data_IF_509577873920
#
_entry.id   IF_509577873920
#
_cell.length_a   1.000
_cell.length_b   1.000
_cell.length_c   1.000
_cell.angle_alpha   90.00
_cell.angle_beta   90.00
_cell.angle_gamma   90.00
#
_symmetry.space_group_name_H-M   'P 1'
#
loop_
_entity.id
_entity.type
_entity.pdbx_description
1 polymer ?
#
# COMPACT_ATOMS: atom_id res chain seq x y z
N UNK A 1 -32.15 39.52 27.90
CA UNK A 1 -31.54 38.20 27.89
C UNK A 1 -32.55 36.95 27.60
N UNK A 2 -32.74 36.23 26.20
CA UNK A 2 -33.10 35.36 26.28
C UNK A 2 -32.99 33.96 26.40
N UNK A 3 -32.16 32.96 27.53
CA UNK A 3 -31.25 31.84 27.51
C UNK A 3 -32.05 31.07 26.31
N UNK A 4 -31.56 30.60 25.24
CA UNK A 4 -32.22 29.32 24.22
C UNK A 4 -31.29 28.35 24.95
N UNK A 5 -32.30 27.18 25.63
CA UNK A 5 -31.20 25.87 26.03
C UNK A 5 -31.35 24.99 24.85
N UNK A 6 -30.24 25.50 23.73
CA UNK A 6 -29.36 24.43 23.28
C UNK A 6 -28.69 23.02 23.74
N UNK A 7 -29.66 22.66 24.64
CA UNK A 7 -28.61 21.37 25.15
C UNK A 7 -28.94 20.02 24.67
N UNK A 8 -30.04 19.56 24.31
CA UNK A 8 -29.92 17.83 24.08
C UNK A 8 -30.00 17.78 22.87
N UNK A 9 -30.68 18.97 21.61
CA UNK A 9 -30.61 18.98 20.43
C UNK A 9 -29.17 18.67 19.60
N UNK A 10 -28.52 19.33 20.15
CA UNK A 10 -26.62 19.44 19.67
C UNK A 10 -26.27 18.23 19.79
N UNK A 11 -26.51 17.52 20.65
CA UNK A 11 -26.15 16.33 21.03
C UNK A 11 -26.39 15.12 19.90
N UNK A 12 -27.80 15.54 20.05
CA UNK A 12 -28.32 14.63 19.23
C UNK A 12 -27.92 14.46 17.50
N UNK A 13 -28.00 16.32 17.05
CA UNK A 13 -27.32 16.89 15.95
C UNK A 13 -25.84 16.43 15.25
N UNK A 14 -24.82 16.53 16.30
CA UNK A 14 -23.63 15.71 16.64
C UNK A 14 -23.47 14.16 15.98
N UNK A 15 -24.16 12.89 17.11
CA UNK A 15 -24.65 12.04 16.97
C UNK A 15 -25.59 11.97 15.16
N UNK A 16 -26.11 11.99 14.78
CA UNK A 16 -26.42 11.87 13.47
C UNK A 16 -25.36 12.31 12.24
N UNK A 17 -24.85 13.68 12.61
CA UNK A 17 -23.92 13.85 11.77
C UNK A 17 -22.33 12.52 11.32
N UNK A 18 -21.88 11.89 12.97
CA UNK A 18 -21.04 10.99 12.76
C UNK A 18 -21.74 9.74 12.37
N UNK A 19 -22.83 9.46 12.87
CA UNK A 19 -23.64 7.62 12.01
C UNK A 19 -23.59 8.33 10.24
N UNK A 20 -23.97 9.47 9.71
CA UNK A 20 -24.24 9.78 8.44
C UNK A 20 -23.07 9.70 7.87
N UNK A 21 -21.59 9.93 8.70
CA UNK A 21 -19.61 10.13 7.87
C UNK A 21 -19.60 8.29 7.64
N UNK A 22 -19.98 8.06 8.52
CA UNK A 22 -19.85 6.03 9.05
C UNK A 22 -19.95 5.54 7.62
N UNK A 23 -21.66 5.90 7.81
CA UNK A 23 -22.42 5.30 6.67
C UNK A 23 -22.24 5.45 5.20
N UNK A 24 -21.59 6.84 5.10
CA UNK A 24 -20.45 7.42 3.77
C UNK A 24 -19.34 6.26 3.29
N UNK A 25 -18.36 6.47 4.30
CA UNK A 25 -17.85 5.93 4.00
C UNK A 25 -17.56 3.89 4.22
N UNK A 26 -18.34 3.46 4.88
CA UNK A 26 -18.53 2.13 4.91
C UNK A 26 -19.62 2.12 3.57
N UNK A 27 -20.00 3.10 2.51
CA UNK A 27 -21.15 2.67 1.36
C UNK A 27 -20.05 2.81 0.46
N UNK A 28 -18.78 3.44 0.47
CA UNK A 28 -17.58 3.81 -0.29
C UNK A 28 -16.82 2.38 -0.37
N UNK A 29 -16.51 2.30 1.18
CA UNK A 29 -15.63 0.96 1.21
C UNK A 29 -16.52 -0.64 0.66
N UNK A 30 -17.69 -0.89 0.70
CA UNK A 30 -18.10 -1.29 -0.03
C UNK A 30 -18.21 -1.72 -1.37
N UNK A 31 -18.98 0.01 -2.22
CA UNK A 31 -18.30 -0.44 -3.55
C UNK A 31 -17.53 -0.31 -4.01
N UNK A 32 -16.20 0.09 -3.30
CA UNK A 32 -14.68 -0.19 -3.97
C UNK A 32 -14.51 -1.90 -3.97
N UNK A 33 -14.76 -2.54 -2.97
CA UNK A 33 -14.66 -4.00 -2.88
C UNK A 33 -15.88 -4.78 -3.71
N UNK A 34 -16.96 -4.55 -4.27
CA UNK A 34 -17.72 -4.92 -5.15
C UNK A 34 -17.32 -4.42 -6.41
N UNK A 35 -16.58 -3.57 -6.41
CA UNK A 35 -16.19 -2.63 -7.77
C UNK A 35 -14.63 -4.04 -8.43
N UNK A 36 -13.88 -4.02 -7.34
CA UNK A 36 -12.30 -4.32 -7.38
C UNK A 36 -13.30 -6.22 -7.89
N UNK A 37 -14.02 -6.94 -7.13
CA UNK A 37 -14.50 -8.40 -7.44
C UNK A 37 -14.78 -8.33 -8.69
N UNK A 38 -15.66 -7.65 -9.28
CA UNK A 38 -15.95 -7.49 -10.56
C UNK A 38 -15.22 -7.57 -11.67
N UNK A 39 -14.12 -6.78 -11.42
CA UNK A 39 -12.84 -6.82 -12.33
C UNK A 39 -12.17 -7.98 -12.26
N UNK A 40 -12.13 -8.64 -11.07
CA UNK A 40 -11.29 -9.97 -10.77
C UNK A 40 -12.36 -10.90 -11.73
N UNK A 41 -13.46 -10.66 -11.26
CA UNK A 41 -14.19 -11.75 -12.49
C UNK A 41 -14.43 -11.91 -13.82
N UNK A 42 -14.60 -10.72 -14.23
CA UNK A 42 -14.11 -10.55 -15.53
C UNK A 42 -12.85 -10.68 -16.28
N UNK A 43 -11.79 -10.46 -15.20
CA UNK A 43 -10.10 -10.96 -15.48
C UNK A 43 -10.21 -12.31 -15.81
N UNK A 44 -10.45 -12.98 -14.72
CA UNK A 44 -10.53 -13.88 -15.01
C UNK A 44 -11.49 -15.02 -15.80
N UNK A 45 -12.55 -14.51 -16.22
CA UNK A 45 -13.05 -15.06 -17.41
C UNK A 45 -12.60 -14.52 -18.95
N UNK A 46 -11.63 -13.70 -18.69
CA UNK A 46 -10.56 -13.28 -19.73
C UNK A 46 -9.79 -14.58 -19.71
N UNK A 47 -9.24 -14.20 -19.07
CA UNK A 47 -7.99 -15.48 -19.18
C UNK A 47 -8.50 -16.42 -19.37
N UNK A 48 -9.38 -17.41 -18.65
CA UNK A 48 -9.71 -18.45 -19.12
C UNK A 48 -10.40 -19.11 -20.82
N UNK A 49 -10.36 -17.81 -21.39
CA UNK A 49 -11.07 -18.25 -22.73
C UNK A 49 -9.41 -17.76 -23.15
N UNK A 50 -8.52 -16.80 -23.35
CA UNK A 50 -7.17 -17.04 -24.09
C UNK A 50 -6.22 -18.76 -23.63
N UNK A 51 -7.02 -18.90 -22.56
CA UNK A 51 -6.11 -20.69 -22.62
C UNK A 51 -6.94 -21.79 -23.51
N UNK A 52 -7.82 -21.82 -23.88
CA UNK A 52 -9.09 -22.36 -24.65
C UNK A 52 -8.66 -22.00 -26.33
N UNK A 53 -8.37 -21.31 -26.58
CA UNK A 53 -8.21 -20.41 -27.66
C UNK A 53 -6.48 -20.69 -28.35
N UNK A 54 -6.20 -22.09 -28.78
CA UNK A 54 -5.15 -22.25 -29.79
C UNK A 54 -5.28 -21.51 -30.64
N UNK A 55 -4.04 -20.97 -30.64
CA UNK A 55 -3.22 -20.31 -31.71
C UNK A 55 -1.46 -19.90 -31.58
N UNK A 56 -0.90 -20.52 -32.06
CA UNK A 56 0.77 -21.05 -31.99
C UNK A 56 1.16 -19.36 -32.51
N UNK A 57 1.49 -18.71 -31.99
CA UNK A 57 2.10 -17.18 -32.66
C UNK A 57 3.46 -17.14 -32.08
N UNK A 58 4.62 -17.45 -31.89
CA UNK A 58 6.23 -17.24 -31.69
C UNK A 58 6.73 -16.52 -30.56
N UNK A 59 7.55 -17.30 -30.28
CA UNK A 59 8.59 -17.14 -29.23
C UNK A 59 9.49 -15.73 -29.00
N UNK A 60 8.57 -14.51 -28.62
CA UNK A 60 9.19 -13.47 -27.87
C UNK A 60 9.81 -13.72 -26.73
N UNK A 61 10.94 -13.57 -26.79
CA UNK A 61 11.80 -13.65 -25.37
C UNK A 61 12.05 -12.73 -24.29
N UNK A 62 10.65 -12.44 -23.67
CA UNK A 62 10.70 -11.55 -22.94
C UNK A 62 10.93 -12.40 -21.55
N UNK A 63 11.45 -12.03 -20.57
CA UNK A 63 11.79 -13.16 -19.22
C UNK A 63 10.62 -13.04 -18.61
N UNK A 64 10.33 -14.10 -18.30
CA UNK A 64 8.63 -14.54 -17.75
C UNK A 64 8.86 -13.41 -16.52
N UNK A 65 7.51 -12.24 -16.56
CA UNK A 65 7.32 -11.52 -15.56
C UNK A 65 6.43 -12.48 -14.59
N UNK A 66 7.25 -12.87 -13.90
CA UNK A 66 6.39 -13.62 -12.62
C UNK A 66 4.94 -12.70 -12.42
N UNK A 67 3.67 -14.19 -12.85
CA UNK A 67 2.77 -13.61 -12.56
C UNK A 67 2.04 -12.58 -13.60
N UNK A 68 1.35 -12.86 -14.45
CA UNK A 68 0.92 -12.27 -15.39
C UNK A 68 -1.20 -12.59 -14.80
N UNK A 69 -1.35 -12.75 -13.16
CA UNK A 69 -2.21 -12.64 -13.27
C UNK A 69 -2.02 -11.41 -11.67
N UNK A 70 -1.39 -10.91 -11.79
CA UNK A 70 -1.07 -9.66 -10.42
C UNK A 70 -0.59 -8.84 -11.42
N UNK A 71 -1.68 -7.84 -11.67
CA UNK A 71 -1.33 -6.59 -12.37
C UNK A 71 -1.25 -5.31 -11.29
N UNK A 72 -1.52 -5.57 -10.28
CA UNK A 72 -2.12 -4.46 -8.66
C UNK A 72 -1.09 -4.67 -8.00
N UNK A 73 -0.73 -3.59 -7.04
CA UNK A 73 0.80 -3.74 -5.93
C UNK A 73 0.06 -2.89 -5.34
N UNK A 74 -0.41 -2.82 -4.21
CA UNK A 74 -0.88 -2.04 -2.61
C UNK A 74 0.19 -1.72 -1.59
N UNK A 75 -0.35 -0.14 -1.77
CA UNK A 75 0.75 0.46 -0.84
C UNK A 75 -0.26 0.68 0.07
N UNK A 76 0.12 0.45 1.55
CA UNK A 76 -0.39 0.64 3.05
C UNK A 76 0.63 1.80 3.59
N UNK A 77 0.09 2.77 3.88
CA UNK A 77 0.48 4.21 4.62
C UNK A 77 -0.44 4.35 5.79
N UNK A 78 0.39 3.62 7.13
CA UNK A 78 0.22 3.83 8.79
C UNK A 78 1.18 5.09 9.37
N UNK A 79 0.53 5.82 10.01
CA UNK A 79 0.78 6.57 11.43
C UNK A 79 0.28 6.13 12.54
N UNK A 80 0.96 5.73 13.50
CA UNK A 80 -0.13 5.96 15.09
C UNK A 80 -1.11 4.77 15.00
N UNK A 81 -1.01 4.26 13.99
CA UNK A 81 -2.68 3.18 13.98
C UNK A 81 -2.58 2.05 15.36
N UNK A 82 -3.79 1.93 15.70
CA UNK A 82 -3.47 1.08 16.51
C UNK A 82 -3.32 -0.29 16.44
N UNK A 83 -2.52 -1.19 16.90
CA UNK A 83 -1.87 -2.20 17.13
C UNK A 83 -2.88 -3.43 16.31
N UNK A 84 -4.18 -3.81 17.09
CA UNK A 84 -5.05 -4.93 16.80
C UNK A 84 -6.15 -4.00 15.30
N UNK A 85 -6.15 -3.22 14.91
CA UNK A 85 -6.73 -2.08 13.70
C UNK A 85 -5.69 -2.68 12.43
N UNK A 86 -4.63 -2.44 12.81
CA UNK A 86 -3.23 -2.45 11.34
C UNK A 86 -3.34 -4.19 11.28
N UNK A 87 -3.41 -4.94 12.37
CA UNK A 87 -2.88 -6.29 12.17
C UNK A 87 -4.56 -6.71 11.37
N UNK A 88 -5.19 -6.06 11.60
CA UNK A 88 -7.02 -6.92 10.89
C UNK A 88 -6.85 -6.86 9.71
N UNK A 89 -6.25 -4.96 9.11
CA UNK A 89 -6.22 -4.87 8.13
C UNK A 89 -5.45 -5.25 7.00
N UNK A 90 -4.26 -5.95 7.45
CA UNK A 90 -3.14 -6.71 7.08
C UNK A 90 -3.79 -8.07 6.56
N UNK A 91 -4.11 -8.56 7.41
CA UNK A 91 -5.10 -9.94 7.42
C UNK A 91 -6.15 -10.09 6.25
N UNK A 92 -6.90 -8.70 5.99
CA UNK A 92 -7.87 -8.57 5.47
C UNK A 92 -7.31 -8.35 4.11
N UNK A 93 -6.03 -8.28 3.85
CA UNK A 93 -5.57 -8.06 2.72
C UNK A 93 -5.10 -8.94 2.17
N UNK A 94 -4.63 -9.95 2.76
CA UNK A 94 -4.52 -11.31 2.36
C UNK A 94 -5.61 -12.55 2.37
N UNK A 95 -6.66 -11.45 2.84
CA UNK A 95 -7.76 -12.55 2.53
C UNK A 95 -8.53 -12.26 1.18
N UNK A 96 -7.91 -11.39 0.45
CA UNK A 96 -8.95 -10.69 -0.68
C UNK A 96 -8.46 -11.53 -1.96
N UNK A 97 -9.68 -11.62 -2.93
CA UNK A 97 -9.59 -12.93 -3.99
C UNK A 97 -8.34 -12.07 -4.91
N UNK A 98 -8.46 -11.13 -5.15
CA UNK A 98 -6.18 -11.20 -5.72
C UNK A 98 -5.43 -11.28 -5.34
N UNK A 99 -4.72 -11.95 -5.48
CA UNK A 99 -3.10 -11.35 -5.21
C UNK A 99 -2.40 -10.68 -5.93
N UNK A 100 -2.09 -9.35 -4.58
CA UNK A 100 -1.59 -8.31 -5.61
C UNK A 100 0.11 -9.21 -5.53
N UNK A 101 0.60 -7.96 -6.53
CA UNK A 101 2.18 -8.49 -7.24
C UNK A 101 3.55 -8.36 -6.00
N UNK A 102 2.70 -7.55 -5.27
CA UNK A 102 3.62 -7.25 -4.11
C UNK A 102 2.65 -5.78 -2.99
N UNK A 103 3.26 -6.31 -2.05
CA UNK A 103 2.31 -5.60 -0.69
C UNK A 103 3.43 -4.31 0.35
N UNK A 104 3.21 -3.03 -0.08
CA UNK A 104 4.23 -2.38 0.27
C UNK A 104 3.42 -1.58 1.48
N UNK A 105 4.31 -1.08 2.58
CA UNK A 105 3.62 -0.76 3.76
C UNK A 105 5.02 0.25 4.11
N UNK A 106 4.51 1.63 4.58
CA UNK A 106 4.82 2.92 4.31
C UNK A 106 4.50 3.36 5.89
N UNK A 107 5.21 3.15 7.21
CA UNK A 107 5.39 3.66 8.27
C UNK A 107 5.71 5.17 7.91
N UNK A 108 4.81 6.55 8.65
CA UNK A 108 4.84 7.80 8.73
C UNK A 108 5.31 8.27 9.73
N UNK A 109 6.42 7.71 10.48
CA UNK A 109 6.60 7.53 11.61
C UNK A 109 8.13 7.08 12.32
N UNK A 110 8.69 7.56 13.32
CA UNK A 110 10.26 6.69 13.29
C UNK A 110 10.08 6.52 15.11
N UNK A 111 9.14 6.66 16.00
CA UNK A 111 9.01 6.65 16.97
C UNK A 111 9.02 5.33 17.57
N UNK A 112 9.22 4.35 19.09
CA UNK A 112 9.02 3.37 19.59
C UNK A 112 7.60 2.90 19.28
N UNK A 113 6.73 3.48 19.02
CA UNK A 113 5.33 3.06 18.80
C UNK A 113 4.88 2.64 17.30
N UNK A 114 5.67 3.58 16.26
CA UNK A 114 5.60 3.33 14.96
C UNK A 114 6.41 2.61 14.50
N UNK A 115 7.31 2.07 14.98
CA UNK A 115 8.89 0.58 14.90
C UNK A 115 7.53 -1.07 15.26
N UNK A 116 6.57 -0.62 15.98
CA UNK A 116 5.49 -1.91 15.72
C UNK A 116 4.82 -1.95 15.13
N UNK A 117 4.50 -0.90 13.89
CA UNK A 117 3.15 -1.53 12.62
C UNK A 117 4.32 -2.14 11.63
N UNK A 118 5.57 -1.96 11.26
CA UNK A 118 6.34 -2.89 10.39
C UNK A 118 6.58 -4.41 11.04
N UNK A 119 6.87 -4.38 12.47
CA UNK A 119 7.15 -5.31 13.00
C UNK A 119 5.84 -6.25 13.03
N UNK A 120 4.73 -6.09 13.53
CA UNK A 120 3.18 -6.56 12.83
C UNK A 120 3.16 -7.21 11.46
N UNK A 121 3.55 -6.52 10.80
CA UNK A 121 3.52 -6.45 8.75
C UNK A 121 4.59 -7.00 8.80
N UNK A 122 5.78 -7.44 9.40
CA UNK A 122 6.86 -8.65 9.21
C UNK A 122 6.57 -10.12 9.66
N UNK A 123 5.57 -9.87 11.02
CA UNK A 123 4.87 -11.11 11.28
C UNK A 123 3.48 -11.71 11.06
N UNK A 124 2.88 -11.05 10.19
CA UNK A 124 1.29 -11.43 9.38
C UNK A 124 2.16 -11.81 8.00
N UNK A 125 2.87 -11.40 7.32
CA UNK A 125 3.64 -11.71 6.26
C UNK A 125 4.91 -12.91 6.18
N UNK A 126 4.98 -13.19 7.32
CA UNK A 126 5.97 -14.15 8.05
C UNK A 126 5.93 -15.69 7.17
N UNK A 127 7.01 -15.59 5.89
CA UNK A 127 7.19 -16.48 4.60
C UNK A 127 6.52 -16.26 4.04
N UNK A 128 6.83 -15.29 3.41
CA UNK A 128 6.93 -13.88 2.16
C UNK A 128 8.52 -13.20 2.17
N UNK A 129 8.80 -13.36 0.93
CA UNK A 129 10.03 -12.33 1.24
C UNK A 129 9.83 -10.90 1.74
N UNK A 130 9.88 -10.71 2.65
CA UNK A 130 9.86 -9.30 3.40
C UNK A 130 11.06 -8.44 3.81
N UNK A 131 10.49 -7.21 3.01
CA UNK A 131 12.16 -6.27 3.05
C UNK A 131 11.64 -5.18 4.07
N UNK A 132 12.20 -5.32 5.31
CA UNK A 132 12.01 -3.92 6.09
C UNK A 132 12.94 -2.60 5.83
N UNK A 133 12.69 -1.76 4.75
CA UNK A 133 13.46 -0.91 4.49
C UNK A 133 13.27 0.54 5.29
N UNK A 134 14.21 0.78 6.28
CA UNK A 134 14.06 1.93 7.26
C UNK A 134 14.63 3.20 6.59
N UNK A 135 14.34 4.22 5.97
CA UNK A 135 14.36 5.31 5.22
C UNK A 135 15.13 6.69 6.58
N UNK A 136 15.73 6.74 7.03
CA UNK A 136 16.25 7.81 7.73
C UNK A 136 16.18 9.18 7.47
N UNK A 137 15.86 9.41 6.48
CA UNK A 137 15.42 10.82 5.64
C UNK A 137 14.36 10.83 5.13
N UNK A 138 13.40 12.41 5.25
CA UNK A 138 12.52 12.34 4.88
C UNK A 138 12.54 12.47 3.20
N UNK A 139 12.27 11.66 1.99
CA UNK A 139 12.11 12.19 0.64
C UNK A 139 11.67 13.39 0.09
N UNK A 140 11.58 14.16 0.85
CA UNK A 140 10.87 15.88 0.52
C UNK A 140 12.41 16.89 0.21
N UNK A 141 13.29 15.92 1.13
CA UNK A 141 14.71 17.06 1.62
C UNK A 141 15.49 16.48 0.09
N UNK A 142 14.90 15.62 -0.36
CA UNK A 142 15.67 15.31 -1.90
C UNK A 142 14.96 15.87 -3.03
N UNK A 143 13.81 16.14 -2.72
CA UNK A 143 13.39 16.85 -4.37
C UNK A 143 13.43 18.39 -3.80
N UNK A 144 13.54 18.70 -2.73
CA UNK A 144 14.05 20.50 -2.66
C UNK A 144 15.16 20.92 -3.52
N UNK A 145 16.24 19.58 -3.34
CA UNK A 145 17.83 19.26 -3.42
C UNK A 145 17.52 19.81 -5.46
N UNK A 146 17.01 18.92 -6.32
CA UNK A 146 16.45 19.05 -7.75
C UNK A 146 15.88 19.73 -8.15
N UNK A 147 14.92 20.80 -7.25
CA UNK A 147 14.64 22.15 -7.98
C UNK A 147 15.77 23.33 -8.10
N UNK A 148 16.62 23.35 -7.11
CA UNK A 148 17.60 24.07 -7.07
C UNK A 148 18.80 24.09 -8.06
N UNK A 149 19.16 23.11 -9.04
CA UNK A 149 20.22 22.78 -9.35
C UNK A 149 20.42 22.11 -10.81
N UNK A 150 19.66 22.23 -11.83
CA UNK A 150 19.21 22.16 -13.00
C UNK A 150 20.19 23.08 -13.84
N UNK A 151 21.17 23.93 -13.60
CA UNK A 151 21.97 24.59 -14.15
C UNK A 151 23.33 24.26 -13.83
N UNK A 152 23.97 22.71 -13.71
CA UNK A 152 25.09 22.39 -14.58
C UNK A 152 25.57 21.07 -14.40
N UNK A 153 25.28 20.57 -15.99
CA UNK A 153 26.04 19.19 -15.70
C UNK A 153 27.73 18.43 -15.42
N UNK A 154 27.32 17.91 -14.41
CA UNK A 154 27.67 16.87 -14.33
C UNK A 154 27.94 15.56 -14.18
N UNK A 155 27.46 14.01 -14.85
CA UNK A 155 27.48 12.86 -14.82
C UNK A 155 27.90 12.58 -13.48
N UNK A 156 26.86 12.14 -12.91
CA UNK A 156 27.20 11.31 -11.10
C UNK A 156 28.17 9.76 -11.55
N UNK A 157 29.13 10.17 -10.84
CA UNK A 157 30.44 8.81 -11.03
C UNK A 157 30.07 7.63 -10.24
N UNK A 158 29.39 6.62 -10.06
CA UNK A 158 29.42 5.94 -9.53
C UNK A 158 30.54 5.30 -8.19
N UNK A 159 30.33 4.56 -7.25
CA UNK A 159 31.32 4.67 -6.21
C UNK A 159 31.41 3.24 -6.34
N UNK A 160 32.82 3.28 -6.83
CA UNK A 160 33.61 2.06 -6.54
C UNK A 160 33.80 1.15 -5.18
N UNK A 161 32.87 0.17 -5.00
CA UNK A 161 33.03 -0.73 -4.14
C UNK A 161 33.83 -1.86 -3.82
N UNK A 162 35.38 -1.26 -3.33
CA UNK A 162 36.59 -2.12 -2.99
C UNK A 162 35.77 -3.20 -2.08
N UNK A 163 36.09 -4.37 -2.48
CA UNK A 163 35.82 -5.48 -1.67
C UNK A 163 37.32 -5.83 -1.09
N UNK A 164 37.20 -5.41 0.25
CA UNK A 164 38.81 -5.90 1.63
C UNK A 164 38.52 -7.27 1.71
N UNK A 165 39.08 -7.99 1.14
CA UNK A 165 39.17 -9.70 1.43
C UNK A 165 39.97 -9.46 3.37
N UNK A 166 39.23 -10.15 4.15
CA UNK A 166 39.87 -10.69 5.26
C UNK A 166 40.70 -11.42 5.06
N UNK A 167 42.14 -11.57 5.12
CA UNK A 167 43.28 -12.82 5.37
C UNK A 167 43.39 -12.78 7.07
N UNK A 168 43.46 -13.40 7.48
CA UNK A 168 43.84 -13.47 9.12
C UNK A 168 43.50 -14.02 10.20
#
# INVERSE_FOLDING_TARGET
>A
MKVIHVGPVAVGLYGVVLVADFLVQLTCALANRVSVNRIVAARRALVSETIFADKPLTPVSTPPLMHPEASISIAIVGYREDVEAWRLCIRSIQQQTMRPRQVIVVVNGNEAQDLKMPNVFSDEYAGQNTALIHLPFLLSAFTSRSSGSLCNGKPFKHPDYSTESVDG
#
